data_IF_491564613363
#
_entry.id   IF_491564613363
#
_cell.length_a   1.000
_cell.length_b   1.000
_cell.length_c   1.000
_cell.angle_alpha   90.00
_cell.angle_beta   90.00
_cell.angle_gamma   90.00
#
_symmetry.space_group_name_H-M   'P 1'
#
loop_
_entity.id
_entity.type
_entity.pdbx_description
1 polymer ?
#
# COMPACT_ATOMS: atom_id res chain seq x y z
N UNK A 1 18.47 15.57 -7.08
CA UNK A 1 18.06 13.48 -6.13
C UNK A 1 17.47 13.95 -7.87
N UNK A 2 17.39 12.40 -8.33
CA UNK A 2 16.71 12.40 -9.36
C UNK A 2 15.61 10.72 -9.13
N UNK A 3 15.07 10.92 -9.84
CA UNK A 3 13.79 9.28 -9.46
C UNK A 3 14.41 8.47 -9.43
N UNK A 4 15.72 7.67 -10.63
CA UNK A 4 16.52 6.89 -9.84
C UNK A 4 17.25 6.48 -9.18
N UNK A 5 17.69 7.56 -8.23
CA UNK A 5 18.33 7.96 -6.85
C UNK A 5 17.59 7.76 -5.63
N UNK A 6 16.33 7.98 -6.19
CA UNK A 6 15.04 7.44 -5.37
C UNK A 6 14.37 6.36 -5.09
N UNK A 7 14.48 5.58 -6.12
CA UNK A 7 14.48 3.88 -6.30
C UNK A 7 15.61 3.06 -6.09
N UNK A 8 16.50 3.84 -5.91
CA UNK A 8 17.82 2.96 -5.24
C UNK A 8 17.85 2.94 -3.86
N UNK A 9 17.22 3.62 -3.31
CA UNK A 9 16.77 4.57 -1.50
C UNK A 9 15.96 3.11 -1.34
N UNK A 10 15.10 3.46 -2.17
CA UNK A 10 13.73 2.36 -1.27
C UNK A 10 13.91 0.94 -1.72
N UNK A 11 15.11 0.31 -2.53
CA UNK A 11 15.49 -0.93 -2.86
C UNK A 11 16.44 -1.77 -1.50
N UNK A 12 17.05 -0.40 -1.28
CA UNK A 12 18.31 -0.77 0.06
C UNK A 12 18.18 -0.61 1.34
N UNK A 13 16.47 -0.17 1.49
CA UNK A 13 16.07 -0.37 2.92
C UNK A 13 14.99 -1.12 2.99
N UNK A 14 14.72 -2.49 1.85
CA UNK A 14 13.92 -3.31 1.96
C UNK A 14 14.41 -4.97 2.32
N UNK A 15 15.96 -5.16 3.55
CA UNK A 15 16.45 -6.23 3.87
C UNK A 15 15.76 -6.21 5.38
N UNK A 16 14.65 -5.63 5.83
CA UNK A 16 13.93 -6.06 7.03
C UNK A 16 13.57 -6.85 6.99
N UNK A 17 14.43 -8.49 7.94
CA UNK A 17 14.46 -9.23 8.78
C UNK A 17 12.72 -10.04 8.26
N UNK A 18 13.36 -11.52 7.69
CA UNK A 18 12.80 -12.36 7.65
C UNK A 18 12.47 -13.04 9.30
N UNK A 19 11.46 -12.81 10.20
CA UNK A 19 11.23 -12.97 11.36
C UNK A 19 10.73 -14.71 11.50
N UNK A 20 11.95 -15.47 11.19
CA UNK A 20 11.49 -16.79 11.43
C UNK A 20 11.54 -16.88 13.16
N UNK A 21 9.98 -17.30 13.31
CA UNK A 21 9.89 -17.70 14.41
C UNK A 21 10.53 -19.23 14.47
N UNK A 22 11.95 -19.15 14.96
CA UNK A 22 12.36 -20.18 16.15
C UNK A 22 11.34 -21.14 16.59
N UNK A 23 10.38 -21.82 16.23
CA UNK A 23 9.74 -22.70 16.74
C UNK A 23 10.45 -23.88 17.04
N UNK A 24 10.99 -23.68 18.43
CA UNK A 24 11.85 -24.83 19.21
C UNK A 24 10.18 -26.14 19.37
N UNK A 25 10.51 -26.97 18.67
CA UNK A 25 9.47 -27.93 18.68
C UNK A 25 10.27 -28.48 19.75
N UNK A 26 9.36 -28.42 21.38
CA UNK A 26 9.27 -29.27 21.97
C UNK A 26 8.92 -30.41 21.13
N UNK A 27 9.59 -31.45 21.32
CA UNK A 27 9.02 -32.96 21.14
C UNK A 27 8.29 -33.65 22.37
N UNK A 28 7.52 -33.42 22.39
CA UNK A 28 6.23 -33.42 23.38
C UNK A 28 6.36 -35.40 23.34
N UNK A 29 7.42 -36.15 24.82
CA UNK A 29 7.61 -37.45 24.52
C UNK A 29 6.22 -38.34 24.09
N UNK A 30 7.36 -39.03 22.95
CA UNK A 30 6.32 -41.00 22.78
C UNK A 30 6.55 -41.83 23.99
N UNK A 31 5.67 -41.45 25.22
CA UNK A 31 5.21 -42.23 26.43
C UNK A 31 3.23 -42.22 26.27
N UNK A 32 2.72 -43.19 26.20
CA UNK A 32 1.77 -43.89 26.31
C UNK A 32 0.66 -43.63 25.45
N UNK A 33 0.62 -44.20 24.09
CA UNK A 33 -0.07 -44.74 22.98
C UNK A 33 -0.49 -46.06 23.44
N UNK A 34 -1.53 -46.54 24.32
CA UNK A 34 -2.17 -47.70 24.18
C UNK A 34 -2.48 -48.06 22.57
N UNK A 35 -2.07 -49.54 22.91
CA UNK A 35 -2.18 -50.05 21.35
C UNK A 35 -3.91 -50.94 21.10
N UNK A 36 -4.44 -50.04 20.22
CA UNK A 36 -5.68 -50.16 19.80
C UNK A 36 -6.60 -49.37 19.06
N UNK A 37 -5.95 -47.53 19.16
CA UNK A 37 -6.55 -46.38 18.70
C UNK A 37 -6.06 -46.32 17.32
N UNK A 38 -5.77 -46.54 16.36
CA UNK A 38 -5.66 -46.17 14.90
C UNK A 38 -5.96 -45.81 13.93
N UNK A 39 -7.03 -45.59 13.92
CA UNK A 39 -8.17 -44.95 12.70
C UNK A 39 -8.41 -43.61 13.46
N UNK A 40 -9.21 -43.36 14.38
CA UNK A 40 -9.42 -41.89 14.64
C UNK A 40 -8.26 -41.28 15.04
N UNK A 41 -7.08 -41.11 15.67
CA UNK A 41 -5.51 -40.70 15.93
C UNK A 41 -5.37 -40.34 14.07
N UNK A 42 -5.39 -40.74 13.09
CA UNK A 42 -4.89 -40.63 11.81
C UNK A 42 -6.03 -39.17 11.24
N UNK A 43 -7.18 -39.56 11.93
CA UNK A 43 -7.91 -38.30 11.14
C UNK A 43 -7.85 -37.27 11.74
N UNK A 44 -7.70 -37.20 13.10
CA UNK A 44 -7.06 -35.97 13.95
C UNK A 44 -5.59 -35.24 13.69
N UNK A 45 -4.54 -36.09 13.02
CA UNK A 45 -3.81 -35.71 12.47
C UNK A 45 -3.86 -35.54 11.41
N UNK A 46 -4.91 -35.44 10.11
CA UNK A 46 -5.23 -35.16 8.72
C UNK A 46 -6.06 -33.83 8.99
N UNK A 47 -6.83 -33.20 10.29
CA UNK A 47 -7.42 -32.40 10.71
C UNK A 47 -6.53 -31.42 11.19
N UNK A 48 -5.68 -31.74 11.93
CA UNK A 48 -4.82 -30.79 12.57
C UNK A 48 -3.98 -29.79 11.43
N UNK A 49 -3.16 -31.06 10.43
CA UNK A 49 -2.62 -30.41 9.31
C UNK A 49 -3.31 -29.66 8.58
N UNK A 50 -4.20 -30.26 8.24
CA UNK A 50 -5.31 -29.34 7.30
C UNK A 50 -5.46 -27.80 7.78
N UNK A 51 -6.23 -27.81 8.93
CA UNK A 51 -6.15 -26.35 9.79
C UNK A 51 -4.67 -25.42 9.76
N UNK A 52 -3.50 -26.24 10.04
CA UNK A 52 -2.86 -25.30 10.33
C UNK A 52 -1.97 -24.74 8.48
N UNK A 53 -2.55 -25.82 7.63
CA UNK A 53 -2.10 -25.21 6.12
C UNK A 53 -3.39 -24.24 5.80
N UNK A 54 -4.54 -24.21 6.34
CA UNK A 54 -5.52 -23.09 6.17
C UNK A 54 -5.15 -21.83 6.61
N UNK A 55 -4.84 -22.06 8.20
CA UNK A 55 -3.95 -20.89 8.99
C UNK A 55 -3.00 -20.06 8.00
N UNK A 56 -2.00 -20.81 7.37
CA UNK A 56 -1.13 -20.65 6.99
C UNK A 56 -1.23 -19.82 5.34
N UNK A 57 -2.30 -20.29 4.71
CA UNK A 57 -2.60 -19.75 3.64
C UNK A 57 -3.40 -18.19 3.49
N UNK A 58 -4.13 -18.54 5.20
CA UNK A 58 -5.30 -17.08 5.26
C UNK A 58 -4.31 -16.00 5.63
N UNK A 59 -3.17 -16.62 7.06
CA UNK A 59 -1.85 -15.64 6.94
C UNK A 59 -1.47 -15.03 5.91
N UNK A 60 -1.04 -15.63 4.56
CA UNK A 60 -0.59 -14.82 3.25
C UNK A 60 -1.26 -14.09 2.89
N UNK A 61 -3.12 -14.73 2.83
CA UNK A 61 -4.02 -14.06 1.87
C UNK A 61 -3.93 -12.61 2.75
N UNK A 62 -3.84 -12.70 3.86
CA UNK A 62 -4.28 -11.18 4.65
C UNK A 62 -2.89 -10.55 5.07
N UNK A 63 -1.97 -11.06 4.42
CA UNK A 63 -0.82 -10.28 4.22
C UNK A 63 -0.67 -9.39 3.00
N UNK A 64 -0.89 -10.26 1.99
CA UNK A 64 -1.12 -9.83 0.62
C UNK A 64 -2.08 -8.68 0.27
N UNK A 65 -3.29 -8.58 1.35
CA UNK A 65 -4.54 -7.82 0.90
C UNK A 65 -3.88 -6.47 1.95
N UNK A 66 -3.19 -6.35 2.81
CA UNK A 66 -2.64 -5.34 3.63
C UNK A 66 -1.70 -4.52 3.00
N UNK A 67 -1.47 -5.27 2.34
CA UNK A 67 -0.02 -4.83 1.45
C UNK A 67 -0.89 -3.61 -0.11
N UNK A 68 -1.55 -4.50 -0.64
CA UNK A 68 -2.28 -3.89 -1.73
C UNK A 68 -2.84 -2.69 -1.03
N UNK A 69 -3.81 -2.82 0.05
CA UNK A 69 -4.20 -1.61 0.69
C UNK A 69 -3.11 -0.45 1.31
N UNK A 70 -2.43 -0.66 1.60
CA UNK A 70 -1.09 0.18 1.95
C UNK A 70 -0.36 1.11 0.40
N UNK A 71 -0.25 -0.01 -0.43
CA UNK A 71 0.34 0.16 -1.71
C UNK A 71 -0.95 1.19 -2.52
N UNK A 72 -2.09 1.25 -2.76
CA UNK A 72 -3.29 1.77 -3.15
C UNK A 72 -2.92 3.59 -1.97
N UNK A 73 -2.69 2.69 -0.98
CA UNK A 73 -2.81 4.85 -0.06
C UNK A 73 -2.32 5.30 -0.68
N UNK A 74 -1.00 4.63 -0.86
CA UNK A 74 0.49 5.64 -0.86
C UNK A 74 0.25 5.74 -2.46
N UNK A 75 -0.17 5.49 -3.28
CA UNK A 75 -0.42 5.60 -4.81
C UNK A 75 -1.31 6.70 -4.88
N UNK A 76 -2.31 6.68 -4.10
CA UNK A 76 -3.41 7.81 -4.53
C UNK A 76 -3.25 9.22 -3.44
N UNK A 77 -2.17 8.91 -2.21
CA UNK A 77 -1.65 9.96 -1.98
C UNK A 77 -0.46 10.84 -2.81
N UNK A 78 0.34 9.91 -3.37
CA UNK A 78 1.24 10.56 -4.61
C UNK A 78 0.77 10.95 -5.60
N UNK A 79 -0.42 10.56 -6.15
CA UNK A 79 -1.14 11.56 -7.43
C UNK A 79 -1.32 12.63 -7.17
N UNK A 80 -2.18 12.49 -5.37
CA UNK A 80 -2.79 13.87 -4.84
C UNK A 80 -2.09 14.94 -5.06
N UNK A 81 -0.64 14.82 -4.01
CA UNK A 81 0.99 15.29 -4.14
C UNK A 81 1.32 16.05 -5.82
N UNK A 82 1.54 15.12 -6.23
CA UNK A 82 1.30 16.11 -8.06
C UNK A 82 0.80 16.63 -8.92
N UNK A 83 -0.63 16.60 -8.66
CA UNK A 83 -1.31 17.12 -8.65
C UNK A 83 -1.56 18.63 -8.05
N UNK A 84 -1.45 18.56 -7.21
CA UNK A 84 -1.49 19.62 -5.98
C UNK A 84 0.02 20.68 -6.61
N UNK A 85 0.58 20.00 -6.93
CA UNK A 85 1.99 20.24 -6.95
C UNK A 85 2.44 21.07 -8.46
N UNK A 86 1.40 20.62 -9.40
CA UNK A 86 1.11 21.05 -10.92
C UNK A 86 0.48 21.88 -10.74
N UNK A 87 -0.83 22.39 -9.84
CA UNK A 87 -1.83 23.71 -10.15
C UNK A 87 -0.63 24.51 -8.86
N UNK A 88 -0.09 24.42 -8.10
CA UNK A 88 0.86 25.62 -7.53
C UNK A 88 1.38 26.46 -8.54
N UNK A 89 2.55 25.57 -9.15
CA UNK A 89 3.44 25.78 -9.94
C UNK A 89 2.39 26.53 -11.42
N UNK A 90 1.28 25.94 -11.29
CA UNK A 90 0.48 26.50 -12.46
C UNK A 90 0.16 28.04 -11.84
N UNK A 91 -0.13 28.31 -10.88
CA UNK A 91 -0.41 29.71 -10.16
C UNK A 91 0.60 30.50 -9.86
N UNK A 92 1.74 29.80 -9.82
CA UNK A 92 3.36 30.86 -9.61
C UNK A 92 3.50 31.38 -11.11
N UNK A 93 3.31 30.55 -12.41
CA UNK A 93 3.65 30.63 -13.14
C UNK A 93 2.28 32.21 -13.70
N UNK A 94 1.03 31.83 -13.29
CA UNK A 94 0.23 33.25 -13.93
C UNK A 94 0.56 34.18 -12.96
N UNK A 95 1.19 34.43 -11.32
CA UNK A 95 1.48 35.37 -10.87
C UNK A 95 2.76 36.27 -11.16
N UNK A 96 3.72 35.58 -12.11
CA UNK A 96 4.87 35.95 -13.24
C UNK A 96 3.95 36.58 -14.19
N UNK A 97 3.04 36.08 -14.69
CA UNK A 97 2.51 36.66 -15.99
C UNK A 97 1.81 37.79 -15.69
N UNK A 98 0.76 38.14 -15.04
CA UNK A 98 -0.08 38.94 -14.48
C UNK A 98 0.78 40.04 -13.64
N UNK A 99 1.91 40.26 -13.08
CA UNK A 99 3.31 40.80 -12.32
C UNK A 99 3.44 41.18 -13.62
N UNK A 100 4.12 41.16 -14.64
CA UNK A 100 4.60 41.55 -16.29
C UNK A 100 3.06 42.10 -17.07
N UNK A 101 2.07 42.06 -16.28
CA UNK A 101 0.72 43.01 -17.12
C UNK A 101 0.08 41.99 -18.12
N UNK A 102 0.55 40.67 -18.50
CA UNK A 102 0.02 39.57 -19.13
C UNK A 102 -1.21 39.12 -18.44
N UNK A 103 -2.20 38.76 -19.29
CA UNK A 103 -3.33 38.06 -18.82
C UNK A 103 -2.57 36.06 -19.21
N UNK A 104 -2.83 35.25 -17.87
CA UNK A 104 -2.18 34.36 -18.17
C UNK A 104 -3.74 33.34 -18.98
N UNK A 105 -3.04 32.04 -19.66
CA UNK A 105 -3.85 31.68 -20.93
C UNK A 105 -4.85 30.59 -19.89
N UNK A 106 -6.46 30.56 -19.74
CA UNK A 106 -7.23 29.55 -19.13
C UNK A 106 -7.54 30.81 -17.59
N UNK A 107 -7.24 31.65 -17.44
CA UNK A 107 -7.59 32.69 -16.19
C UNK A 107 -9.08 32.77 -16.75
N UNK A 108 -9.76 33.19 -18.19
CA UNK A 108 -10.86 33.58 -17.79
C UNK A 108 -11.57 32.21 -17.74
N UNK A 109 -11.49 31.21 -18.02
CA UNK A 109 -12.28 30.45 -17.76
C UNK A 109 -12.56 29.52 -16.03
N UNK A 110 -11.20 29.66 -15.47
CA UNK A 110 -11.50 29.89 -14.65
C UNK A 110 -12.18 30.76 -13.40
N UNK A 111 -12.32 31.85 -14.01
CA UNK A 111 -12.73 32.78 -13.58
C UNK A 111 -14.49 32.87 -13.84
N UNK A 112 -14.96 32.09 -15.01
CA UNK A 112 -15.97 31.74 -15.08
C UNK A 112 -16.70 30.62 -14.38
N UNK A 113 -15.89 29.25 -14.27
CA UNK A 113 -16.64 28.31 -12.97
C UNK A 113 -16.24 29.27 -12.02
N UNK A 114 -16.02 29.89 -11.45
CA UNK A 114 -15.70 30.54 -10.34
C UNK A 114 -17.20 31.40 -9.79
N UNK A 115 -17.85 32.14 -11.25
CA UNK A 115 -19.24 32.33 -10.64
C UNK A 115 -18.64 33.90 -10.98
N UNK A 116 -17.46 34.69 -11.21
CA UNK A 116 -16.92 35.74 -11.28
C UNK A 116 -17.62 36.90 -12.27
N UNK A 117 -17.87 36.22 -13.54
CA UNK A 117 -17.88 37.06 -14.59
C UNK A 117 -19.37 37.07 -15.02
N UNK A 118 -20.53 38.17 -14.47
CA UNK A 118 -21.37 38.97 -14.81
C UNK A 118 -21.14 39.76 -15.77
N UNK A 119 -21.52 39.33 -17.27
CA UNK A 119 -21.74 39.32 -18.75
C UNK A 119 -22.55 40.63 -18.17
N UNK A 120 -22.11 41.85 -17.98
CA UNK A 120 -23.21 42.98 -18.12
C UNK A 120 -23.89 42.77 -19.43
N UNK A 121 -25.14 42.85 -20.12
CA UNK A 121 -25.56 43.00 -20.75
C UNK A 121 -26.40 44.68 -20.62
#
# INVERSE_FOLDING_TARGET
MDLMEFEELLLTNNDDELDTPKSERKEGGKRGRKPGRKASDKVDVKAKLERSRQSARECRARKKLRYQYLEELVTDREKAVIALRKELDKYKEWNRELDEDRIPEGLTELLEEMGSIKTEQ
#
